data_IF_684204702131
#
_entry.id   IF_684204702131
#
_cell.length_a   1.000
_cell.length_b   1.000
_cell.length_c   1.000
_cell.angle_alpha   90.00
_cell.angle_beta   90.00
_cell.angle_gamma   90.00
#
_symmetry.space_group_name_H-M   'P 1'
#
loop_
_entity.id
_entity.type
_entity.pdbx_description
1 polymer ?
#
# COMPACT_ATOMS: atom_id res chain seq x y z
N UNK A 1 9.51 -5.09 2.52
CA UNK A 1 9.86 -4.05 3.80
C UNK A 1 9.66 -3.03 3.28
N UNK A 2 9.00 -1.82 3.83
CA UNK A 2 9.37 -0.40 3.95
C UNK A 2 9.83 -0.08 5.32
N UNK A 3 11.24 0.54 5.09
CA UNK A 3 11.62 1.67 6.01
C UNK A 3 11.98 2.86 5.64
N UNK A 4 12.33 3.83 6.56
CA UNK A 4 12.32 5.24 6.30
C UNK A 4 12.59 6.15 8.17
N UNK A 5 12.34 7.57 8.20
CA UNK A 5 12.35 8.28 9.17
C UNK A 5 10.86 9.24 9.14
N UNK A 6 10.23 9.40 9.89
CA UNK A 6 9.30 10.51 10.09
C UNK A 6 9.30 11.26 11.01
N UNK A 7 8.95 12.79 10.46
CA UNK A 7 9.20 14.27 11.85
C UNK A 7 8.06 14.49 11.73
N UNK A 8 7.73 15.41 12.77
CA UNK A 8 6.40 15.11 13.55
C UNK A 8 7.07 16.02 15.09
N UNK A 9 6.64 17.46 14.67
CA UNK A 9 6.69 18.44 15.44
C UNK A 9 8.39 18.85 15.86
N UNK A 10 8.77 18.86 14.66
CA UNK A 10 10.15 18.88 15.03
C UNK A 10 10.75 18.30 15.29
N UNK A 11 10.52 16.70 15.48
CA UNK A 11 11.10 15.44 16.23
C UNK A 11 10.80 14.31 15.28
N UNK A 12 12.10 13.85 14.93
CA UNK A 12 12.70 12.89 13.89
C UNK A 12 12.66 11.34 14.33
N UNK A 13 11.80 10.22 13.62
CA UNK A 13 12.01 9.04 14.34
C UNK A 13 12.03 7.76 13.32
N UNK A 14 12.19 6.58 13.45
CA UNK A 14 12.54 5.71 12.81
C UNK A 14 10.56 5.40 12.28
N UNK A 15 10.53 4.61 10.94
CA UNK A 15 9.37 4.69 11.09
C UNK A 15 9.86 3.13 10.04
N UNK A 16 8.96 2.26 10.21
CA UNK A 16 8.93 0.97 9.35
C UNK A 16 7.40 1.01 8.77
N UNK A 17 7.33 -0.26 7.93
CA UNK A 17 5.71 -0.92 7.34
C UNK A 17 6.43 -1.98 6.93
N UNK A 18 5.63 -3.43 7.57
CA UNK A 18 5.46 -3.98 6.62
C UNK A 18 4.43 -4.94 6.04
N UNK A 19 3.96 -4.78 4.80
CA UNK A 19 2.61 -5.67 4.06
C UNK A 19 3.44 -7.18 3.87
N UNK A 20 2.56 -8.11 3.74
CA UNK A 20 2.40 -9.24 3.43
C UNK A 20 0.96 -9.62 1.82
N UNK A 21 1.78 -9.92 0.76
CA UNK A 21 0.98 -9.96 -0.45
C UNK A 21 1.07 -11.54 -0.62
N UNK A 22 -0.46 -11.85 -0.25
CA UNK A 22 -0.35 -13.71 -0.48
C UNK A 22 -1.38 -13.93 -1.39
N UNK A 23 -0.93 -15.14 -1.87
CA UNK A 23 -1.58 -15.62 -3.19
C UNK A 23 -3.59 -15.46 -3.09
N UNK A 24 -4.07 -14.86 -3.61
CA UNK A 24 -5.59 -15.07 -3.64
C UNK A 24 -6.20 -16.09 -4.22
N UNK A 25 -7.80 -15.76 -3.98
CA UNK A 25 -8.70 -17.04 -4.46
C UNK A 25 -8.19 -17.19 -6.24
N UNK A 26 -7.37 -16.89 -6.66
CA UNK A 26 -6.92 -16.63 -8.26
C UNK A 26 -6.02 -15.52 -9.24
N UNK A 27 -6.15 -16.29 -10.45
CA UNK A 27 -4.99 -15.21 -11.48
C UNK A 27 -5.09 -13.93 -11.03
N UNK A 28 -3.84 -12.94 -10.57
CA UNK A 28 -3.78 -11.65 -10.66
C UNK A 28 -4.78 -11.05 -9.01
N UNK A 29 -4.45 -12.32 -8.37
CA UNK A 29 -5.36 -11.69 -7.45
C UNK A 29 -4.67 -12.20 -6.03
N UNK A 30 -4.44 -11.00 -4.86
CA UNK A 30 -3.58 -10.79 -3.98
C UNK A 30 -4.59 -10.67 -2.59
N UNK A 31 -3.95 -11.46 -1.54
CA UNK A 31 -4.61 -11.10 0.06
C UNK A 31 -3.28 -9.74 0.61
N UNK A 32 -3.44 -8.78 0.08
CA UNK A 32 -3.10 -8.06 1.36
C UNK A 32 -3.11 -7.64 3.00
N UNK A 33 -1.63 -8.32 3.71
CA UNK A 33 -2.11 -8.45 5.07
C UNK A 33 -0.79 -7.71 5.96
N UNK A 34 -1.41 -7.03 6.98
CA UNK A 34 -0.21 -6.44 8.06
C UNK A 34 0.74 -7.60 8.25
N UNK A 35 1.79 -7.26 8.93
CA UNK A 35 3.02 -8.06 8.83
C UNK A 35 2.64 -9.03 10.34
N UNK A 36 1.31 -8.62 11.14
CA UNK A 36 0.80 -9.31 12.07
C UNK A 36 -0.07 -10.72 11.57
N UNK A 37 -0.51 -10.17 10.24
CA UNK A 37 -1.32 -11.68 9.58
C UNK A 37 -2.22 -10.59 9.68
N UNK A 38 -3.15 -9.48 9.88
CA UNK A 38 -4.19 -9.02 9.85
C UNK A 38 -4.40 -8.42 8.63
N UNK A 39 -5.95 -8.84 7.88
CA UNK A 39 -5.96 -8.57 6.56
C UNK A 39 -6.16 -6.90 6.39
N UNK A 40 -5.49 -6.05 5.59
CA UNK A 40 -5.56 -4.99 5.35
C UNK A 40 -6.64 -4.60 3.75
N UNK A 41 -6.31 -5.43 2.91
CA UNK A 41 -7.44 -5.33 1.71
C UNK A 41 -6.61 -6.44 0.72
N UNK A 42 -7.75 -6.73 0.21
CA UNK A 42 -7.91 -7.50 -1.08
C UNK A 42 -7.26 -6.70 -2.75
N UNK A 43 -6.20 -7.42 -3.59
CA UNK A 43 -5.57 -6.50 -4.76
C UNK A 43 -6.32 -7.67 -5.92
N UNK A 44 -6.56 -7.34 -6.82
CA UNK A 44 -6.90 -7.50 -8.27
C UNK A 44 -6.76 -6.91 -9.68
N UNK A 45 -5.65 -6.76 -9.92
CA UNK A 45 -4.85 -6.54 -11.38
C UNK A 45 -4.41 -7.20 -12.05
N UNK A 46 -5.74 -8.12 -12.67
CA UNK A 46 -5.95 -8.49 -13.22
C UNK A 46 -6.58 -7.94 -14.42
N UNK A 47 -7.27 -6.21 -14.56
CA UNK A 47 -7.46 -5.56 -16.05
C UNK A 47 -6.23 -4.52 -15.55
N UNK A 48 -4.94 -4.36 -14.93
CA UNK A 48 -4.02 -3.18 -14.83
C UNK A 48 -4.92 -2.22 -14.28
N UNK A 49 -5.71 -2.26 -12.89
CA UNK A 49 -6.24 -1.42 -12.04
C UNK A 49 -7.36 -2.25 -11.27
N UNK A 50 -7.03 -1.21 -9.87
CA UNK A 50 -7.60 -1.51 -8.43
C UNK A 50 -8.20 -0.61 -8.10
N UNK A 51 -9.10 -0.55 -7.04
CA UNK A 51 -9.72 0.27 -6.23
C UNK A 51 -9.88 -0.59 -4.90
N UNK A 52 -9.37 -0.08 -3.85
CA UNK A 52 -9.86 -0.89 -2.41
C UNK A 52 -10.03 0.47 -1.46
N UNK A 53 -10.49 0.07 -0.75
CA UNK A 53 -11.28 0.62 0.61
C UNK A 53 -10.77 -0.20 1.84
N UNK A 54 -10.11 0.81 3.08
CA UNK A 54 -9.57 0.67 4.25
C UNK A 54 -10.25 1.37 5.18
N UNK A 55 -11.01 0.69 5.84
CA UNK A 55 -11.74 1.66 7.35
C UNK A 55 -10.44 1.96 8.31
N UNK A 56 -9.96 2.84 9.46
CA UNK A 56 -8.72 2.62 9.75
C UNK A 56 -8.95 3.88 10.98
N UNK A 57 -9.73 3.07 12.15
CA UNK A 57 -10.61 3.98 12.78
C UNK A 57 -11.70 4.88 12.24
N UNK A 58 -11.48 6.17 12.76
CA UNK A 58 -12.63 6.76 12.17
C UNK A 58 -12.15 8.10 10.63
N UNK A 59 -10.96 7.30 10.30
CA UNK A 59 -10.22 7.94 8.87
C UNK A 59 -10.65 6.78 8.19
N UNK A 60 -10.73 7.04 6.64
CA UNK A 60 -10.96 6.49 5.84
C UNK A 60 -9.83 6.58 4.33
N UNK A 61 -9.08 5.24 4.41
CA UNK A 61 -8.37 4.90 3.00
C UNK A 61 -8.56 4.71 1.84
N UNK A 62 -8.81 5.46 0.45
CA UNK A 62 -9.04 4.53 -0.30
C UNK A 62 -7.85 4.72 -1.15
N UNK A 63 -7.61 3.70 -1.81
CA UNK A 63 -6.23 3.24 -2.75
C UNK A 63 -6.58 3.11 -3.48
N UNK A 64 -5.95 3.90 -5.02
CA UNK A 64 -5.94 3.57 -6.48
C UNK A 64 -4.54 2.74 -6.69
N UNK A 65 -4.40 1.73 -7.61
CA UNK A 65 -3.20 0.94 -8.17
C UNK A 65 -3.48 0.94 -9.21
N UNK A 66 -2.42 0.89 -10.12
CA UNK A 66 -2.05 1.20 -11.31
C UNK A 66 -0.93 0.37 -11.73
N UNK A 67 -1.08 -0.90 -12.43
CA UNK A 67 -0.11 -1.60 -13.50
C UNK A 67 0.69 -0.32 -14.06
N UNK A 68 1.98 0.17 -14.55
CA UNK A 68 2.65 0.83 -15.21
C UNK A 68 3.31 0.42 -16.31
N UNK A 69 3.79 -1.06 -15.86
CA UNK A 69 4.16 -1.82 -16.96
C UNK A 69 4.98 -3.38 -16.26
N UNK A 70 5.42 -4.49 -16.51
CA UNK A 70 5.79 -5.55 -16.09
C UNK A 70 6.34 -5.48 -14.74
N UNK A 71 7.10 -4.44 -14.64
CA UNK A 71 7.77 -4.19 -13.25
C UNK A 71 7.22 -3.29 -12.50
N UNK A 72 6.72 -2.74 -12.67
CA UNK A 72 6.08 -1.12 -12.29
C UNK A 72 4.85 -0.68 -12.18
N UNK A 73 4.74 -0.47 -10.97
CA UNK A 73 2.86 -0.24 -10.82
C UNK A 73 3.13 1.06 -9.99
N UNK A 74 1.68 1.55 -9.62
CA UNK A 74 1.84 3.06 -8.95
C UNK A 74 0.57 2.65 -7.78
N UNK A 75 0.32 3.15 -6.38
CA UNK A 75 -0.31 3.30 -5.30
C UNK A 75 -0.78 4.84 -5.49
N UNK A 76 -1.91 5.05 -5.19
CA UNK A 76 -2.64 6.56 -4.60
C UNK A 76 -3.35 6.31 -3.48
N UNK A 77 -3.02 6.71 -1.94
CA UNK A 77 -3.67 6.70 -1.40
C UNK A 77 -4.38 8.24 -1.32
N UNK A 78 -6.21 7.82 -1.30
CA UNK A 78 -6.24 9.45 -0.32
C UNK A 78 -6.93 9.22 0.79
N UNK A 79 -6.76 9.76 1.72
CA UNK A 79 -6.84 9.27 3.46
C UNK A 79 -7.64 10.31 3.56
N UNK A 80 -9.00 10.38 4.49
CA UNK A 80 -9.63 11.35 4.54
C UNK A 80 -10.78 10.80 5.74
N UNK A 81 -10.34 11.97 6.99
CA UNK A 81 -11.24 11.83 8.42
C UNK A 81 -11.00 12.70 8.90
N UNK A 82 -11.03 12.83 10.71
CA UNK A 82 -11.13 13.90 11.57
C UNK A 82 -9.69 14.19 11.81
N UNK A 83 -8.82 12.66 11.70
CA UNK A 83 -7.55 12.45 12.28
C UNK A 83 -6.63 12.94 11.26
N UNK A 84 -6.81 12.21 9.59
CA UNK A 84 -6.56 12.44 8.56
C UNK A 84 -7.02 13.23 7.33
N UNK A 85 -5.70 13.95 6.66
CA UNK A 85 -6.09 14.87 5.45
C UNK A 85 -4.81 14.69 4.91
N UNK A 86 -4.61 13.38 4.04
CA UNK A 86 -3.59 13.13 3.56
C UNK A 86 -3.22 12.55 2.01
N UNK A 87 -2.36 12.88 1.21
CA UNK A 87 -2.33 12.26 -0.39
C UNK A 87 -1.03 11.61 0.17
N UNK A 88 -0.77 9.98 -0.28
CA UNK A 88 -0.02 9.28 -0.35
C UNK A 88 0.18 8.77 -1.97
N UNK A 89 1.36 8.77 -2.41
CA UNK A 89 1.72 8.43 -3.94
C UNK A 89 3.14 7.14 -3.53
N UNK A 90 2.99 5.88 -3.82
CA UNK A 90 3.88 5.49 -4.04
C UNK A 90 4.08 5.15 -5.87
N UNK A 91 5.58 4.88 -5.85
CA UNK A 91 6.01 4.05 -7.12
C UNK A 91 6.64 2.95 -6.54
N UNK A 92 6.36 2.33 -6.91
CA UNK A 92 7.38 0.42 -6.80
C UNK A 92 7.37 0.11 -8.32
N UNK A 93 9.01 -0.15 -8.16
CA UNK A 93 9.61 -1.15 -9.29
C UNK A 93 9.92 -2.05 -8.83
N UNK A 94 10.13 -3.40 -9.11
CA UNK A 94 10.60 -4.68 -9.03
C UNK A 94 12.63 -4.22 -8.75
N UNK A 95 12.12 -4.67 -7.48
CA UNK A 95 14.21 -4.59 -7.57
C UNK A 95 14.65 -6.16 -8.61
N UNK A 96 15.36 -5.82 -9.42
CA UNK A 96 15.92 -6.93 -9.96
C UNK A 96 17.73 -6.90 -8.87
N UNK A 97 17.52 -8.37 -8.64
CA UNK A 97 19.13 -8.76 -7.89
C UNK A 97 19.44 -8.25 -8.50
N UNK A 98 20.55 -7.64 -8.62
CA UNK A 98 22.23 -7.45 -9.68
C UNK A 98 22.89 -8.50 -10.18
N UNK A 99 22.90 -8.56 -11.19
CA UNK A 99 23.24 -10.17 -11.93
C UNK A 99 24.54 -10.65 -11.33
#
# INVERSE_FOLDING_TARGET
>A
RESGAFTWQGVTRPAERTLRYEPGSGPGRVDVRFADGRPFHGLDLSSGHHVADHPCAADLYRGEFTVRGPDRWRTVWRVGGPAKDLLLTTDYLRETPDA
#
